data_IF_943994688555
#
_entry.id   IF_943994688555
#
_cell.length_a   1.000
_cell.length_b   1.000
_cell.length_c   1.000
_cell.angle_alpha   90.00
_cell.angle_beta   90.00
_cell.angle_gamma   90.00
#
_symmetry.space_group_name_H-M   'P 1'
#
loop_
_entity.id
_entity.type
_entity.pdbx_description
1 polymer ?
#
# COMPACT_ATOMS: atom_id res chain seq x y z
N UNK A 1 -6.61 -13.41 6.79
CA UNK A 1 -6.54 -12.19 7.21
C UNK A 1 -7.68 -10.78 7.75
N UNK A 2 -8.56 -11.14 7.09
CA UNK A 2 -9.64 -10.31 7.89
C UNK A 2 -10.39 -10.64 9.42
N UNK A 3 -10.02 -12.10 9.49
CA UNK A 3 -10.19 -12.25 10.98
C UNK A 3 -8.68 -11.81 11.88
N UNK A 4 -7.65 -11.85 11.35
CA UNK A 4 -7.26 -11.78 12.41
C UNK A 4 -7.17 -9.62 12.57
N UNK A 5 -7.53 -9.02 11.83
CA UNK A 5 -7.70 -7.88 11.47
C UNK A 5 -8.87 -6.93 12.33
N UNK A 6 -9.89 -8.12 12.92
CA UNK A 6 -11.09 -8.05 13.80
C UNK A 6 -10.85 -8.44 14.70
N UNK A 7 -9.77 -9.32 15.08
CA UNK A 7 -9.92 -9.83 16.64
C UNK A 7 -8.62 -8.52 16.90
N UNK A 8 -7.54 -7.25 16.49
CA UNK A 8 -6.68 -6.42 16.17
C UNK A 8 -7.68 -5.55 16.38
N UNK A 9 -8.37 -5.43 15.82
CA UNK A 9 -9.69 -4.40 16.24
C UNK A 9 -10.11 -4.20 17.15
N UNK A 10 -10.63 -5.05 17.93
CA UNK A 10 -11.62 -5.75 19.03
C UNK A 10 -10.52 -5.51 20.22
N UNK A 11 -9.38 -6.50 20.38
CA UNK A 11 -8.45 -6.27 21.28
C UNK A 11 -8.15 -4.67 21.33
N UNK A 12 -7.85 -3.72 20.54
CA UNK A 12 -7.38 -2.54 20.45
C UNK A 12 -8.74 -1.57 21.39
N UNK A 13 -9.65 -1.92 20.79
CA UNK A 13 -10.96 -1.57 21.28
C UNK A 13 -11.40 -1.47 22.60
N UNK A 14 -11.18 -3.15 23.31
CA UNK A 14 -11.43 -3.28 24.77
C UNK A 14 -10.31 -2.71 25.27
N UNK A 15 -9.44 -2.58 24.88
CA UNK A 15 -8.25 -1.96 26.24
C UNK A 15 -8.45 -0.37 26.45
N UNK A 16 -8.71 0.01 24.82
CA UNK A 16 -9.19 1.46 25.41
C UNK A 16 -10.24 1.68 25.88
N UNK A 17 -11.41 1.11 25.68
CA UNK A 17 -12.85 0.95 27.15
C UNK A 17 -12.24 0.40 28.42
N UNK A 18 -11.17 -0.22 28.81
CA UNK A 18 -10.80 -0.60 29.83
C UNK A 18 -10.03 0.49 30.86
N UNK A 19 -9.15 1.40 29.96
CA UNK A 19 -8.74 2.91 30.85
C UNK A 19 -9.80 4.07 30.62
N UNK A 20 -11.50 3.70 30.20
CA UNK A 20 -12.21 5.07 30.57
C UNK A 20 -12.27 5.71 29.42
N UNK A 21 -11.60 5.52 28.25
CA UNK A 21 -11.71 6.47 27.11
C UNK A 21 -12.42 6.15 26.26
N UNK A 22 -13.06 6.92 25.29
CA UNK A 22 -13.87 6.71 24.33
C UNK A 22 -12.68 6.44 23.03
N UNK A 23 -13.86 5.39 22.01
CA UNK A 23 -12.91 5.64 21.26
C UNK A 23 -12.62 6.39 20.31
N UNK A 24 -11.45 6.93 19.37
CA UNK A 24 -11.77 7.84 18.74
C UNK A 24 -12.43 7.83 17.07
N UNK A 25 -13.08 8.80 16.36
CA UNK A 25 -14.13 8.83 15.57
C UNK A 25 -12.96 8.04 14.29
N UNK A 26 -11.38 8.49 14.29
CA UNK A 26 -10.40 8.06 13.09
C UNK A 26 -9.15 7.56 14.13
N UNK A 27 -8.59 6.59 13.71
CA UNK A 27 -7.83 5.97 14.38
C UNK A 27 -6.35 6.89 14.34
N UNK A 28 -6.06 7.20 15.12
CA UNK A 28 -4.45 7.69 15.24
C UNK A 28 -3.31 7.48 14.53
N UNK A 29 -3.34 7.35 13.23
CA UNK A 29 -2.29 6.77 12.05
C UNK A 29 -1.52 8.13 11.66
N UNK A 30 -0.14 8.04 11.25
CA UNK A 30 0.71 8.89 11.20
C UNK A 30 0.29 9.44 9.34
N UNK A 31 0.84 10.89 9.09
CA UNK A 31 0.10 11.10 7.78
C UNK A 31 1.21 10.62 6.70
N UNK A 32 0.75 10.29 5.81
CA UNK A 32 1.76 9.85 4.43
C UNK A 32 3.30 10.57 4.37
N UNK A 33 3.90 9.74 4.42
CA UNK A 33 5.75 10.17 4.53
C UNK A 33 5.91 11.03 2.92
N UNK A 34 6.68 11.69 2.88
CA UNK A 34 6.98 12.02 1.74
C UNK A 34 8.10 10.99 0.73
N UNK A 35 7.88 9.81 0.70
CA UNK A 35 8.38 9.24 0.33
C UNK A 35 8.88 9.22 -1.50
N UNK A 36 8.62 10.18 -2.16
CA UNK A 36 8.17 10.17 -3.52
C UNK A 36 9.64 10.59 -3.95
N UNK A 37 10.67 11.12 -3.07
CA UNK A 37 11.98 11.11 -3.99
C UNK A 37 13.00 9.82 -4.00
N UNK A 38 13.27 9.60 -5.21
CA UNK A 38 13.34 8.30 -6.01
C UNK A 38 12.95 7.17 -6.56
N UNK A 39 11.32 7.30 -5.41
CA UNK A 39 10.96 5.91 -6.47
C UNK A 39 10.49 5.25 -7.49
N UNK A 40 10.09 4.50 -8.03
CA UNK A 40 9.68 3.85 -9.33
C UNK A 40 8.70 4.50 -9.85
N UNK A 41 7.81 5.15 -8.60
CA UNK A 41 6.70 5.54 -9.23
C UNK A 41 6.58 7.05 -9.78
N UNK A 42 7.76 7.56 -9.34
CA UNK A 42 8.47 9.19 -9.70
C UNK A 42 8.85 8.87 -11.13
N UNK A 43 9.96 7.63 -11.13
CA UNK A 43 10.28 7.71 -12.45
C UNK A 43 9.40 7.23 -13.30
N UNK A 44 8.55 6.43 -13.03
CA UNK A 44 7.27 6.07 -14.26
C UNK A 44 6.29 7.00 -14.53
N UNK A 45 6.40 8.84 -13.80
CA UNK A 45 5.65 9.64 -14.04
C UNK A 45 4.10 9.96 -13.30
N UNK A 46 3.94 9.00 -12.36
CA UNK A 46 2.85 8.61 -11.88
C UNK A 46 2.08 9.59 -10.77
N UNK A 47 1.38 9.88 -10.59
CA UNK A 47 0.34 10.82 -9.82
C UNK A 47 0.13 10.03 -8.78
N UNK A 48 -0.45 10.90 -7.50
CA UNK A 48 -0.72 10.47 -6.29
C UNK A 48 -2.27 9.38 -6.73
N UNK A 49 -2.57 9.54 -7.55
CA UNK A 49 -3.87 8.68 -7.47
C UNK A 49 -3.21 6.93 -8.10
N UNK A 50 -2.26 7.02 -8.29
CA UNK A 50 -1.43 5.61 -8.56
C UNK A 50 -2.00 5.31 -10.36
N UNK A 51 -1.64 3.83 -10.75
CA UNK A 51 -1.67 3.74 -12.41
C UNK A 51 -2.99 3.39 -12.85
N UNK A 52 -3.43 3.84 -13.81
CA UNK A 52 -4.73 4.24 -14.33
C UNK A 52 -4.68 3.19 -15.89
N UNK A 53 -5.78 2.14 -16.10
CA UNK A 53 -5.78 2.17 -17.36
C UNK A 53 -5.84 2.94 -18.56
N UNK A 54 -5.56 2.58 -19.11
CA UNK A 54 -5.40 3.21 -20.69
C UNK A 54 -4.59 4.78 -20.64
N UNK A 55 -3.80 4.74 -19.62
CA UNK A 55 -2.95 6.07 -19.22
C UNK A 55 -1.52 6.15 -19.59
N UNK A 56 -0.88 6.62 -20.09
CA UNK A 56 0.54 6.87 -20.52
C UNK A 56 1.82 6.83 -19.22
N UNK A 57 2.56 5.84 -19.49
CA UNK A 57 3.62 5.48 -18.14
C UNK A 57 5.07 5.78 -18.98
N UNK A 58 6.15 6.08 -18.04
CA UNK A 58 7.87 5.97 -18.47
C UNK A 58 8.28 4.82 -18.31
N UNK A 59 8.43 3.66 -19.38
CA UNK A 59 9.11 2.84 -19.07
C UNK A 59 10.49 2.52 -18.65
N UNK A 60 10.70 3.48 -18.18
CA UNK A 60 12.53 3.41 -17.76
C UNK A 60 13.01 2.17 -17.06
N UNK A 61 12.33 1.48 -15.99
CA UNK A 61 12.45 0.93 -15.38
C UNK A 61 12.20 -0.74 -15.75
N UNK A 62 11.28 -0.71 -16.56
CA UNK A 62 10.60 -1.90 -16.95
C UNK A 62 11.15 -2.81 -17.34
N UNK A 63 10.33 -4.16 -17.28
CA UNK A 63 11.37 -5.28 -17.53
C UNK A 63 10.27 -5.91 -18.86
N UNK A 64 10.52 -6.00 -20.13
CA UNK A 64 9.93 -6.50 -21.08
C UNK A 64 9.38 -8.05 -20.77
N UNK A 65 8.54 -8.48 -20.81
CA UNK A 65 7.19 -9.67 -20.57
C UNK A 65 6.35 -9.87 -21.76
N UNK A 66 6.43 -11.11 -22.00
CA UNK A 66 5.01 -12.28 -22.75
C UNK A 66 4.40 -12.29 -21.46
N UNK A 67 2.71 -12.73 -21.95
CA UNK A 67 1.88 -12.96 -21.14
C UNK A 67 0.89 -13.13 -22.35
N UNK A 68 0.49 -14.64 -22.20
CA UNK A 68 -0.88 -15.20 -22.92
C UNK A 68 -2.14 -15.88 -21.83
N UNK A 69 -3.09 -14.72 -22.30
CA UNK A 69 -4.49 -14.84 -21.37
C UNK A 69 -5.25 -15.88 -22.53
N UNK A 70 -4.71 -16.49 -23.66
CA UNK A 70 -5.66 -17.58 -23.92
C UNK A 70 -4.36 -18.47 -24.82
N UNK A 71 -4.82 -19.54 -24.88
CA UNK A 71 -3.62 -20.69 -25.87
C UNK A 71 -3.37 -20.15 -27.35
N UNK A 72 -2.38 -19.42 -27.58
CA UNK A 72 -1.65 -18.83 -28.86
C UNK A 72 -1.78 -17.64 -28.82
N UNK A 73 -2.26 -17.28 -28.01
CA UNK A 73 -2.08 -15.53 -27.70
C UNK A 73 -1.37 -14.79 -27.23
N UNK A 74 -0.16 -15.05 -27.18
CA UNK A 74 1.06 -14.28 -26.75
C UNK A 74 0.77 -12.81 -27.19
N UNK A 75 1.15 -12.05 -25.96
CA UNK A 75 1.23 -10.44 -26.42
C UNK A 75 2.59 -9.92 -25.21
N UNK A 76 3.41 -8.87 -26.27
CA UNK A 76 4.42 -8.15 -25.26
C UNK A 76 3.82 -7.17 -24.73
N UNK A 77 4.26 -7.38 -23.43
CA UNK A 77 3.96 -5.91 -22.77
C UNK A 77 5.58 -5.63 -21.81
N UNK A 78 5.13 -4.70 -21.40
CA UNK A 78 6.67 -3.71 -20.01
C UNK A 78 6.13 -4.00 -18.80
N UNK A 79 6.40 -4.90 -17.75
CA UNK A 79 6.16 -5.24 -16.60
C UNK A 79 7.34 -4.47 -15.43
N UNK A 80 6.34 -3.73 -14.73
CA UNK A 80 6.31 -2.76 -14.01
C UNK A 80 5.91 -3.08 -12.44
N UNK A 81 6.86 -2.76 -11.38
CA UNK A 81 6.04 -3.09 -10.35
C UNK A 81 6.20 -1.65 -9.79
N UNK A 82 5.45 -1.14 -8.65
CA UNK A 82 5.24 0.40 -8.26
C UNK A 82 4.79 0.26 -6.90
N UNK A 83 5.18 0.75 -5.80
CA UNK A 83 4.15 1.78 -4.57
C UNK A 83 4.36 3.17 -4.69
N UNK A 84 3.19 3.21 -3.78
CA UNK A 84 2.90 4.89 -3.59
C UNK A 84 2.22 5.13 -2.08
N UNK A 85 2.98 5.35 -1.14
CA UNK A 85 2.20 5.54 0.19
C UNK A 85 1.79 4.20 0.66
N UNK A 86 0.72 3.89 0.71
CA UNK A 86 0.31 2.52 1.20
C UNK A 86 0.00 1.89 0.21
N UNK A 87 0.00 1.97 -0.95
CA UNK A 87 -0.51 0.81 -2.10
C UNK A 87 0.43 0.85 -2.89
N UNK A 88 0.64 -0.23 -3.00
CA UNK A 88 1.36 -0.96 -4.83
C UNK A 88 0.40 -1.65 -5.92
N UNK A 89 0.73 -1.72 -6.92
CA UNK A 89 0.71 -2.58 -7.71
C UNK A 89 1.97 -3.25 -9.09
N UNK A 90 1.59 -3.98 -9.47
CA UNK A 90 1.86 -4.44 -10.82
C UNK A 90 1.45 -3.97 -11.63
N UNK A 91 2.11 -3.79 -12.77
CA UNK A 91 1.58 -2.86 -14.05
C UNK A 91 2.04 -3.66 -15.33
N UNK A 92 0.92 -3.83 -16.39
CA UNK A 92 1.76 -4.17 -17.88
C UNK A 92 0.99 -3.26 -18.60
N UNK A 93 2.31 -2.70 -19.53
CA UNK A 93 1.99 -1.59 -19.86
C UNK A 93 2.41 -2.21 -21.65
N UNK A 94 1.70 -1.75 -22.51
CA UNK A 94 2.13 -1.96 -23.99
C UNK A 94 2.65 -0.36 -24.44
N UNK A 95 4.06 -0.90 -25.01
CA UNK A 95 5.26 -0.01 -25.53
C UNK A 95 4.23 0.99 -26.59
N UNK A 96 4.82 2.58 -26.54
CA UNK A 96 4.10 2.73 -27.69
C UNK A 96 5.44 3.27 -28.86
N UNK A 97 5.29 2.96 -29.81
CA UNK A 97 6.68 2.94 -31.00
C UNK A 97 6.77 4.07 -30.89
N UNK A 98 6.02 5.18 -31.67
CA UNK A 98 6.53 6.74 -31.98
C UNK A 98 6.51 7.22 -30.30
N UNK A 99 6.59 7.34 -29.25
CA UNK A 99 6.93 7.60 -28.22
C UNK A 99 7.91 6.73 -26.86
N UNK A 100 9.09 6.44 -27.40
CA UNK A 100 9.95 5.76 -26.32
C UNK A 100 10.25 6.82 -25.45
N UNK A 101 10.93 6.36 -23.84
CA UNK A 101 10.38 5.30 -23.34
C UNK A 101 8.89 5.47 -22.64
N UNK A 102 7.76 5.48 -23.37
CA UNK A 102 6.80 5.53 -22.98
C UNK A 102 5.67 4.20 -23.29
N UNK A 103 4.45 3.69 -22.81
CA UNK A 103 3.80 2.54 -22.87
C UNK A 103 2.55 3.41 -21.96
N UNK A 104 1.29 2.12 -22.72
CA UNK A 104 0.04 2.86 -22.44
C UNK A 104 -0.39 1.50 -21.30
N UNK A 105 -1.11 1.13 -20.30
CA UNK A 105 -0.79 0.55 -19.35
C UNK A 105 -2.35 0.07 -19.64
N UNK A 106 -2.47 -1.61 -20.07
CA UNK A 106 -3.28 -2.29 -20.22
C UNK A 106 -3.98 -3.09 -18.68
N UNK A 107 -3.38 -3.18 -18.09
CA UNK A 107 -3.38 -4.01 -16.96
C UNK A 107 -2.67 -3.73 -15.46
N UNK A 108 -3.64 -3.63 -14.46
CA UNK A 108 -3.07 -3.16 -13.55
C UNK A 108 -3.96 -4.26 -12.10
N UNK A 109 -2.34 -4.53 -11.43
CA UNK A 109 -3.01 -5.72 -10.07
C UNK A 109 -2.40 -5.11 -8.86
N UNK A 110 -2.88 -5.22 -7.92
CA UNK A 110 -2.33 -4.96 -6.39
C UNK A 110 -1.33 -6.29 -6.09
N UNK A 111 -0.01 -5.13 -5.77
CA UNK A 111 1.08 -5.78 -5.33
C UNK A 111 0.97 -6.67 -3.66
N UNK A 112 0.39 -6.13 -3.10
CA UNK A 112 -0.21 -7.08 -1.51
C UNK A 112 -0.63 -8.04 -2.32
N UNK A 113 -0.19 -9.39 -1.61
CA UNK A 113 -1.06 -10.67 -1.94
C UNK A 113 -0.29 -11.11 -3.28
N UNK A 114 0.52 -11.12 -3.67
CA UNK A 114 0.86 -10.72 -5.54
C UNK A 114 1.94 -12.49 -5.40
N UNK A 115 2.56 -12.78 -4.48
CA UNK A 115 3.17 -13.64 -3.87
C UNK A 115 3.80 -14.09 -5.00
N UNK A 116 4.51 -13.42 -5.70
CA UNK A 116 5.81 -13.47 -7.01
C UNK A 116 6.43 -15.29 -6.26
N UNK A 117 6.02 -15.90 -7.73
CA UNK A 117 7.20 -17.03 -7.72
C UNK A 117 8.19 -17.62 -8.82
N UNK A 118 9.24 -17.85 -8.99
CA UNK A 118 9.77 -18.71 -10.15
C UNK A 118 8.90 -19.74 -10.75
N UNK A 119 8.44 -20.62 -11.74
CA UNK A 119 8.35 -21.70 -12.31
C UNK A 119 9.47 -22.23 -11.89
N UNK A 120 9.14 -23.70 -11.51
CA UNK A 120 10.32 -24.74 -11.05
C UNK A 120 11.00 -25.29 -12.58
N UNK A 121 10.02 -25.18 -12.92
CA UNK A 121 10.42 -26.46 -14.89
C UNK A 121 11.21 -24.92 -15.70
N UNK A 122 10.79 -23.61 -15.69
CA UNK A 122 10.99 -22.97 -16.25
C UNK A 122 11.56 -21.05 -15.80
N UNK A 123 12.97 -21.52 -15.72
CA UNK A 123 13.47 -19.98 -14.96
C UNK A 123 13.43 -18.74 -15.51
N UNK A 124 12.78 -18.84 -16.78
CA UNK A 124 12.29 -17.54 -17.36
C UNK A 124 10.72 -17.16 -17.22
N UNK A 125 10.02 -17.83 -16.52
CA UNK A 125 8.72 -17.50 -16.64
C UNK A 125 8.67 -17.54 -14.87
N UNK A 126 8.11 -16.34 -14.52
CA UNK A 126 7.54 -15.66 -13.38
C UNK A 126 6.01 -15.80 -12.98
N UNK A 127 5.28 -16.65 -11.81
CA UNK A 127 3.98 -16.79 -11.70
C UNK A 127 3.78 -15.55 -10.37
N UNK A 128 2.31 -15.15 -10.88
CA UNK A 128 1.86 -14.01 -9.72
C UNK A 128 0.38 -14.31 -10.01
N UNK A 129 -0.17 -14.10 -8.62
CA UNK A 129 -1.28 -14.39 -8.27
C UNK A 129 -1.90 -12.42 -8.16
N UNK A 130 -3.09 -12.64 -8.46
CA UNK A 130 -3.88 -11.36 -8.86
C UNK A 130 -5.18 -11.36 -8.38
N UNK A 131 -5.28 -10.92 -6.81
CA UNK A 131 -6.19 -10.59 -6.10
C UNK A 131 -6.79 -9.86 -6.58
N UNK A 132 -8.17 -9.34 -7.13
CA UNK A 132 -8.69 -8.11 -6.91
C UNK A 132 -8.93 -7.65 -5.43
N UNK A 133 -8.70 -6.71 -4.93
CA UNK A 133 -8.74 -6.27 -3.63
C UNK A 133 -10.67 -6.19 -3.20
N UNK A 134 -11.05 -7.52 -3.05
CA UNK A 134 -12.30 -7.43 -2.32
C UNK A 134 -12.00 -7.71 -1.17
N UNK A 135 -11.66 -6.27 -0.40
CA UNK A 135 -12.00 -5.97 0.83
C UNK A 135 -13.31 -4.93 0.64
N UNK A 136 -14.46 -5.22 0.92
CA UNK A 136 -15.67 -3.93 0.73
C UNK A 136 -14.99 -3.37 2.12
N UNK A 137 -14.46 -2.14 1.67
CA UNK A 137 -14.27 -1.18 2.79
C UNK A 137 -15.05 0.11 2.32
N UNK A 138 -16.18 0.06 2.34
CA UNK A 138 -17.28 1.66 2.18
C UNK A 138 -17.19 1.97 1.02
N UNK A 139 -18.05 1.38 0.56
CA UNK A 139 -18.87 2.93 -0.45
C UNK A 139 -20.32 1.45 -0.84
N UNK A 140 -21.51 1.90 -1.15
CA UNK A 140 -23.02 1.42 -1.50
C UNK A 140 -22.92 1.81 -2.44
N UNK A 141 -21.94 1.70 -4.05
CA UNK A 141 -21.75 2.49 -5.27
C UNK A 141 -21.58 1.26 -6.11
N UNK A 142 -23.26 1.25 -6.79
CA UNK A 142 -23.57 0.29 -8.55
C UNK A 142 -22.25 0.10 -8.92
N UNK A 143 -21.43 -0.73 -8.22
CA UNK A 143 -20.22 -1.76 -9.37
C UNK A 143 -20.87 -2.46 -10.21
N UNK A 144 -21.42 -2.64 -11.26
CA UNK A 144 -21.40 -3.88 -11.95
C UNK A 144 -19.81 -5.09 -11.30
N UNK A 145 -20.62 -6.07 -10.77
CA UNK A 145 -20.00 -6.90 -9.96
C UNK A 145 -19.24 -7.80 -11.38
N UNK A 146 -18.89 -7.44 -12.69
CA UNK A 146 -17.53 -8.80 -13.44
C UNK A 146 -16.62 -9.46 -12.42
N UNK A 147 -17.37 -10.60 -11.66
CA UNK A 147 -16.62 -11.60 -11.44
C UNK A 147 -15.40 -11.68 -12.08
N UNK A 148 -14.57 -11.20 -11.60
CA UNK A 148 -12.89 -11.59 -12.48
C UNK A 148 -12.42 -11.93 -11.28
N UNK A 149 -12.71 -13.54 -11.73
CA UNK A 149 -11.67 -14.74 -11.55
C UNK A 149 -10.38 -13.88 -10.60
N UNK A 150 -10.05 -14.81 -9.66
CA UNK A 150 -8.84 -14.27 -9.01
C UNK A 150 -7.59 -14.85 -10.17
N UNK A 151 -6.66 -14.14 -10.22
CA UNK A 151 -6.35 -14.50 -11.86
C UNK A 151 -4.74 -15.27 -11.53
N UNK A 152 -4.27 -15.79 -12.11
CA UNK A 152 -2.93 -15.97 -12.03
C UNK A 152 -2.11 -15.80 -13.20
N UNK A 153 -1.39 -14.71 -13.17
CA UNK A 153 -0.42 -14.57 -14.60
C UNK A 153 0.62 -15.38 -14.38
N UNK A 154 1.29 -16.00 -15.44
CA UNK A 154 2.29 -16.29 -15.66
C UNK A 154 3.28 -15.24 -16.95
N UNK A 155 4.02 -15.05 -16.15
CA UNK A 155 4.96 -13.87 -16.99
C UNK A 155 6.29 -14.50 -17.67
N UNK A 156 6.01 -14.87 -19.00
CA UNK A 156 7.65 -15.51 -19.56
C UNK A 156 8.78 -14.07 -20.00
N UNK A 157 9.42 -14.21 -19.22
CA UNK A 157 10.67 -13.28 -19.53
C UNK A 157 11.72 -13.35 -20.93
N UNK A 158 12.69 -12.64 -21.62
CA UNK A 158 13.81 -13.13 -22.42
C UNK A 158 14.53 -13.60 -21.65
N UNK A 159 15.36 -13.60 -20.27
CA UNK A 159 16.08 -14.72 -20.07
C UNK A 159 15.90 -14.88 -18.55
N UNK A 160 16.16 -15.40 -17.92
CA UNK A 160 16.78 -15.64 -16.24
C UNK A 160 16.97 -14.83 -15.21
N UNK A 161 17.99 -13.78 -15.72
CA UNK A 161 18.36 -12.84 -15.33
C UNK A 161 17.52 -11.17 -15.20
N UNK A 162 16.63 -11.37 -16.69
CA UNK A 162 15.31 -10.41 -16.43
C UNK A 162 14.23 -11.05 -15.97
N UNK A 163 14.35 -12.17 -15.65
CA UNK A 163 12.73 -13.01 -14.60
C UNK A 163 12.85 -12.93 -13.03
N UNK A 164 14.84 -12.32 -12.69
CA UNK A 164 15.15 -12.87 -11.50
C UNK A 164 15.25 -10.87 -11.08
N UNK A 165 15.54 -9.94 -12.28
CA UNK A 165 15.07 -8.28 -11.91
C UNK A 165 13.69 -8.41 -11.49
N UNK A 166 12.56 -9.09 -12.52
CA UNK A 166 11.40 -8.57 -12.29
C UNK A 166 11.00 -9.23 -10.65
N UNK A 167 11.35 -10.56 -10.58
CA UNK A 167 11.06 -11.00 -8.53
C UNK A 167 11.60 -9.86 -7.52
N UNK A 168 12.75 -9.23 -7.93
CA UNK A 168 13.66 -8.79 -6.58
C UNK A 168 12.75 -7.23 -7.10
N UNK A 169 12.35 -6.50 -8.27
CA UNK A 169 11.38 -5.31 -8.09
C UNK A 169 10.13 -5.79 -7.12
N UNK A 170 9.41 -6.88 -7.82
CA UNK A 170 8.17 -6.89 -6.44
C UNK A 170 8.66 -7.00 -5.21
N UNK A 171 9.52 -7.68 -4.86
CA UNK A 171 9.88 -7.93 -3.44
C UNK A 171 10.15 -6.77 -2.52
N UNK A 172 11.44 -5.82 -3.56
CA UNK A 172 11.45 -4.59 -3.32
C UNK A 172 10.40 -3.48 -2.92
N UNK A 173 9.43 -3.22 -3.75
CA UNK A 173 8.14 -2.68 -3.54
C UNK A 173 7.09 -3.17 -2.67
N UNK A 174 7.14 -4.04 -2.19
CA UNK A 174 6.08 -4.77 -1.49
C UNK A 174 6.64 -4.61 0.07
N UNK A 175 8.13 -4.44 0.17
CA UNK A 175 9.02 -3.90 1.38
C UNK A 175 9.16 -2.95 1.53
N UNK A 176 9.26 -1.81 0.49
CA UNK A 176 8.45 -0.52 0.49
C UNK A 176 7.06 -0.25 1.25
N UNK A 177 5.96 -0.86 0.51
CA UNK A 177 4.75 -0.41 0.83
C UNK A 177 4.85 -1.16 2.41
N UNK A 178 5.41 -2.02 2.89
CA UNK A 178 5.42 -2.69 4.17
C UNK A 178 5.82 -1.89 5.01
N UNK A 179 6.71 -1.51 4.95
CA UNK A 179 7.73 -0.07 5.57
C UNK A 179 6.79 0.86 6.20
N UNK A 180 5.83 1.54 4.99
CA UNK A 180 5.44 2.46 4.58
C UNK A 180 3.63 2.88 5.93
N UNK A 181 3.14 1.26 5.56
CA UNK A 181 1.84 0.78 6.09
C UNK A 181 2.62 0.63 7.90
N UNK A 182 3.56 -0.11 8.19
CA UNK A 182 3.97 -0.13 9.19
C UNK A 182 4.12 1.31 10.36
N UNK A 183 4.86 1.85 9.65
CA UNK A 183 5.43 3.20 10.03
C UNK A 183 4.10 4.50 10.12
N UNK A 184 2.83 3.79 9.38
CA UNK A 184 1.37 4.77 9.65
C UNK A 184 0.82 4.22 10.76
N UNK A 185 0.88 2.62 10.81
CA UNK A 185 0.22 1.58 11.64
C UNK A 185 0.73 2.07 13.39
N UNK A 186 2.37 2.49 13.45
CA UNK A 186 2.73 2.39 14.56
C UNK A 186 2.05 3.16 15.74
N UNK A 187 1.83 4.10 15.83
CA UNK A 187 0.50 4.91 17.11
C UNK A 187 -0.12 3.28 17.38
N UNK A 188 -0.92 2.83 16.76
CA UNK A 188 -1.84 2.00 17.02
C UNK A 188 -1.46 0.54 18.04
N UNK A 189 0.01 0.58 17.47
CA UNK A 189 0.80 -0.76 17.43
C UNK A 189 1.63 -0.34 19.32
N UNK A 190 2.06 1.19 18.89
CA UNK A 190 2.98 1.18 20.49
C UNK A 190 1.86 1.33 21.80
N UNK A 191 1.04 0.23 22.47
CA UNK A 191 0.41 0.26 23.35
C UNK A 191 0.46 0.33 24.48
N UNK A 192 2.41 0.96 25.20
CA UNK A 192 2.95 1.62 25.57
C UNK A 192 2.15 2.61 26.18
N UNK A 193 2.21 3.35 24.92
CA UNK A 193 2.12 5.26 25.02
C UNK A 193 0.68 5.16 25.69
N UNK A 194 -0.42 4.38 25.12
CA UNK A 194 -1.78 4.42 25.99
C UNK A 194 -1.91 4.38 27.24
N UNK A 195 -1.17 3.86 27.61
CA UNK A 195 -1.19 3.26 29.36
C UNK A 195 -0.30 4.22 30.07
N UNK A 196 0.58 5.31 29.65
CA UNK A 196 1.79 6.14 30.11
C UNK A 196 0.79 7.66 29.75
N UNK A 197 0.27 8.07 28.66
CA UNK A 197 -0.84 9.07 28.60
C UNK A 197 -2.10 9.20 29.52
N UNK A 198 -1.98 8.32 30.34
CA UNK A 198 -3.46 7.97 31.32
C UNK A 198 -3.06 8.43 32.47
N UNK A 199 -2.04 7.88 33.04
CA UNK A 199 -0.81 8.17 34.49
C UNK A 199 -0.32 9.83 34.03
N UNK A 200 -0.62 10.47 33.18
CA UNK A 200 -0.39 11.88 33.27
C UNK A 200 -1.37 12.93 33.29
N UNK A 201 -2.54 12.22 32.95
CA UNK A 201 -3.88 12.86 32.77
C UNK A 201 -4.05 13.41 34.68
N UNK A 202 -3.64 12.78 35.46
CA UNK A 202 -4.08 12.66 36.75
C UNK A 202 -3.08 13.77 37.59
N UNK A 203 -3.17 15.04 37.56
CA UNK A 203 -2.64 16.36 38.28
C UNK A 203 -3.76 16.40 38.73
N UNK A 204 -3.78 17.27 40.68
CA UNK A 204 -4.97 17.43 41.17
C UNK A 204 -5.06 18.92 40.60
N UNK A 205 -6.52 19.47 40.76
CA UNK A 205 -7.10 20.97 40.21
C UNK A 205 -6.00 21.54 41.10
N UNK A 206 -5.08 22.75 41.11
CA UNK A 206 -4.52 23.60 41.95
C UNK A 206 -5.50 24.72 42.31
N UNK A 207 -6.84 24.54 43.31
CA UNK A 207 -7.24 25.62 43.76
C UNK A 207 -6.55 26.48 44.26
N UNK A 208 -6.68 27.79 43.35
CA UNK A 208 -6.14 28.77 43.62
C UNK A 208 -6.95 29.54 44.44
N UNK A 209 -6.45 29.98 45.95
CA UNK A 209 -7.26 30.33 47.02
C UNK A 209 -6.88 32.00 46.83
N UNK A 210 -7.95 33.07 46.96
CA UNK A 210 -7.95 34.71 46.41
C UNK A 210 -7.03 35.24 48.13
N UNK A 211 -6.02 35.83 47.68
CA UNK A 211 -5.87 37.47 48.82
C UNK A 211 -5.37 38.27 48.39
N UNK A 212 -5.80 39.01 48.98
CA UNK A 212 -5.91 40.56 48.39
C UNK A 212 -4.89 41.20 49.21
N UNK A 213 -3.93 41.79 48.90
CA UNK A 213 -3.38 42.88 49.89
C UNK A 213 -3.86 44.79 49.13
N UNK A 214 -4.53 45.18 49.55
CA UNK A 214 -4.54 46.55 49.49
C UNK A 214 -3.52 47.57 50.25
N UNK A 215 -2.54 47.65 49.74
CA UNK A 215 -1.77 48.76 50.70
C UNK A 215 -1.67 50.05 50.49
N UNK A 216 -2.34 50.33 51.16
CA UNK A 216 -2.45 52.05 51.27
C UNK A 216 -0.82 52.97 51.20
N UNK A 217 -0.66 53.80 50.78
CA UNK A 217 0.35 54.95 50.97
C UNK A 217 -0.07 56.12 51.15
N UNK A 218 0.64 57.47 51.99
CA UNK A 218 0.18 58.65 52.62
C UNK A 218 -0.40 59.45 51.81
#
# INVERSE_FOLDING_TARGET
MCELVKVFVLLHQLQIFSLGRTFPEKPPINPPADVFENSRAQSAGLDAAGPKLGTELRLVDAVPCRIAFERGKERHFSFLAIFLGTSGWVVLAEELPLKEPYGVIRMVAPLAGSNPKHDYKHSRWLHSRIRLSTLPFVEPAKLKTKTLVDGRWTLAFRDEESCTTALSMVLEEINLQSNEVERRLKPLLDLKSLVESSNSSQGPPRTSSFHSTLTNSF
#
